data_IF_609438943479
#
_entry.id   IF_609438943479
#
_cell.length_a   1.000
_cell.length_b   1.000
_cell.length_c   1.000
_cell.angle_alpha   90.00
_cell.angle_beta   90.00
_cell.angle_gamma   90.00
#
_symmetry.space_group_name_H-M   'P 1'
#
loop_
_entity.id
_entity.type
_entity.pdbx_description
1 polymer ?
#
# COMPACT_ATOMS: atom_id res chain seq x y z
N UNK A 1 7.47 -29.87 -25.42
CA UNK A 1 6.25 -28.78 -24.80
C UNK A 1 6.71 -28.42 -23.42
N UNK A 2 6.31 -29.82 -23.04
CA UNK A 2 6.12 -29.94 -21.27
C UNK A 2 7.41 -29.33 -20.04
N UNK A 3 7.98 -29.21 -20.27
CA UNK A 3 9.02 -28.86 -19.65
C UNK A 3 9.90 -27.13 -20.23
N UNK A 4 9.13 -26.40 -21.36
CA UNK A 4 8.91 -25.40 -21.45
C UNK A 4 7.59 -24.77 -20.34
N UNK A 5 6.70 -25.20 -20.58
CA UNK A 5 5.66 -25.05 -20.10
C UNK A 5 5.83 -24.77 -18.63
N UNK A 6 6.54 -25.95 -17.71
CA UNK A 6 6.75 -26.14 -16.72
C UNK A 6 7.81 -24.78 -15.78
N UNK A 7 9.13 -24.79 -16.97
CA UNK A 7 9.90 -23.74 -17.06
C UNK A 7 8.79 -22.03 -16.53
N UNK A 8 8.01 -22.02 -17.59
CA UNK A 8 7.64 -20.68 -17.54
C UNK A 8 6.66 -20.66 -16.51
N UNK A 9 5.87 -21.69 -16.03
CA UNK A 9 5.03 -21.33 -14.87
C UNK A 9 6.01 -21.34 -13.28
N UNK A 10 6.85 -22.01 -13.16
CA UNK A 10 7.70 -21.72 -12.09
C UNK A 10 8.25 -20.29 -11.93
N UNK A 11 8.86 -19.70 -13.19
CA UNK A 11 9.50 -18.17 -13.79
C UNK A 11 8.02 -17.53 -13.25
N UNK A 12 6.82 -17.92 -13.90
CA UNK A 12 6.21 -16.72 -13.39
C UNK A 12 5.16 -16.69 -11.87
N UNK A 13 5.46 -17.91 -11.24
CA UNK A 13 5.61 -18.14 -9.68
C UNK A 13 6.22 -17.44 -9.06
N UNK A 14 7.63 -17.22 -9.29
CA UNK A 14 9.16 -16.43 -8.96
C UNK A 14 9.04 -15.15 -8.77
N UNK A 15 8.58 -14.79 -9.99
CA UNK A 15 8.03 -13.41 -10.72
C UNK A 15 7.46 -13.01 -9.49
N UNK A 16 5.44 -13.49 -9.04
CA UNK A 16 5.14 -13.07 -8.83
C UNK A 16 5.58 -13.03 -7.48
N UNK A 17 5.85 -14.05 -6.52
CA UNK A 17 6.21 -14.15 -5.16
C UNK A 17 7.13 -12.66 -4.94
N UNK A 18 8.03 -12.24 -5.96
CA UNK A 18 8.86 -10.94 -5.94
C UNK A 18 8.40 -9.64 -6.15
N UNK A 19 7.29 -9.85 -6.54
CA UNK A 19 6.77 -8.15 -6.98
C UNK A 19 5.84 -7.81 -6.10
N UNK A 20 5.37 -8.97 -4.42
CA UNK A 20 4.94 -8.53 -3.46
C UNK A 20 5.90 -8.04 -2.45
N UNK A 21 7.08 -8.19 -2.33
CA UNK A 21 8.45 -7.81 -1.72
C UNK A 21 9.04 -6.41 -1.32
N UNK A 22 8.76 -5.68 -1.81
CA UNK A 22 9.06 -4.35 -1.71
C UNK A 22 7.72 -3.83 -0.15
N UNK A 23 7.88 -3.93 0.63
CA UNK A 23 7.69 -4.09 1.99
C UNK A 23 8.03 -2.58 3.00
N UNK A 24 8.11 -1.50 3.19
CA UNK A 24 8.46 -0.73 4.03
C UNK A 24 8.84 -0.94 5.41
N UNK A 25 9.96 -1.32 5.88
CA UNK A 25 10.59 -1.76 7.17
C UNK A 25 9.90 -0.52 7.69
N UNK A 26 9.54 -1.09 9.61
CA UNK A 26 9.38 0.51 10.59
C UNK A 26 8.42 1.34 10.26
N UNK A 27 7.80 0.71 9.72
CA UNK A 27 6.41 1.58 9.28
C UNK A 27 5.97 2.24 10.65
N UNK A 28 6.08 2.22 11.70
CA UNK A 28 5.59 2.76 12.77
C UNK A 28 6.40 3.77 13.52
N UNK A 29 7.55 4.19 12.62
CA UNK A 29 8.76 5.17 13.48
C UNK A 29 8.41 5.92 11.78
N UNK A 30 7.37 5.92 10.97
CA UNK A 30 6.81 6.34 9.77
C UNK A 30 5.80 7.27 9.64
N UNK A 31 5.86 8.50 9.53
CA UNK A 31 4.65 9.41 9.26
C UNK A 31 3.91 9.42 7.53
N UNK A 32 2.92 9.56 7.64
CA UNK A 32 2.61 10.10 6.35
C UNK A 32 1.68 11.43 6.41
N UNK A 33 1.78 12.84 5.94
CA UNK A 33 1.25 13.90 5.85
C UNK A 33 0.18 13.83 4.59
N UNK A 34 -1.35 13.65 4.88
CA UNK A 34 -2.20 13.87 3.47
C UNK A 34 -2.96 14.61 3.41
N UNK A 35 -2.62 16.00 2.71
CA UNK A 35 -3.77 17.06 2.23
C UNK A 35 -4.93 16.69 1.20
N UNK A 36 -6.14 17.46 1.34
CA UNK A 36 -7.11 17.54 0.69
C UNK A 36 -7.82 15.94 1.12
N UNK A 37 -8.46 15.45 2.08
CA UNK A 37 -8.31 14.15 2.53
C UNK A 37 -9.37 13.96 3.30
N UNK A 38 -10.55 14.82 3.00
CA UNK A 38 -11.70 15.05 3.21
C UNK A 38 -12.82 14.15 3.10
N UNK A 39 -12.15 13.39 1.51
CA UNK A 39 -13.45 12.98 0.71
C UNK A 39 -12.61 11.78 -0.09
N UNK A 40 -12.96 11.05 -1.06
CA UNK A 40 -12.51 10.48 -2.01
C UNK A 40 -11.54 9.28 -1.65
N UNK A 41 -10.53 9.60 -2.77
CA UNK A 41 -9.14 8.85 -2.81
C UNK A 41 -8.37 9.51 -1.44
N UNK A 42 -8.03 10.43 -0.85
CA UNK A 42 -7.65 11.36 0.07
C UNK A 42 -8.00 10.47 1.50
N UNK A 43 -9.24 10.44 1.71
CA UNK A 43 -9.62 10.15 2.85
C UNK A 43 -9.75 8.23 2.86
N UNK A 44 -9.69 7.35 1.50
CA UNK A 44 -9.73 5.82 1.14
C UNK A 44 -8.31 5.76 1.84
N UNK A 45 -7.48 6.79 1.05
CA UNK A 45 -5.90 6.54 1.43
C UNK A 45 -5.58 6.55 3.08
N UNK A 46 -5.89 7.86 3.78
CA UNK A 46 -5.61 8.25 4.96
C UNK A 46 -6.34 7.18 5.78
N UNK A 47 -7.36 6.60 5.78
CA UNK A 47 -7.46 5.43 6.59
C UNK A 47 -7.04 3.98 6.42
N UNK A 48 -6.96 3.83 4.87
CA UNK A 48 -6.11 2.86 4.66
C UNK A 48 -4.70 2.96 5.24
N UNK A 49 -3.37 3.56 4.96
CA UNK A 49 -2.80 3.82 5.73
C UNK A 49 -2.23 3.84 7.08
N UNK A 50 -3.35 4.42 8.09
CA UNK A 50 -3.58 4.46 9.36
C UNK A 50 -3.88 2.73 10.11
N UNK A 51 -5.10 1.77 9.41
CA UNK A 51 -4.86 0.57 9.14
C UNK A 51 -3.96 -0.41 8.90
N UNK A 52 -3.23 0.28 8.39
CA UNK A 52 -1.76 -0.68 7.96
C UNK A 52 -0.51 -0.33 8.98
N UNK A 53 -1.07 0.07 9.98
CA UNK A 53 -0.21 0.82 10.74
C UNK A 53 1.21 2.27 10.82
N UNK A 54 0.68 2.61 9.38
CA UNK A 54 1.50 4.21 9.30
C UNK A 54 0.75 5.33 10.34
N UNK A 55 1.77 6.11 11.39
CA UNK A 55 1.28 7.16 11.45
C UNK A 55 0.61 8.15 10.71
N UNK A 56 -0.46 8.73 10.61
CA UNK A 56 -1.07 9.39 9.70
C UNK A 56 -1.79 10.68 9.99
N UNK A 57 -0.94 11.99 9.40
CA UNK A 57 -1.48 13.31 9.66
C UNK A 57 -1.99 13.68 8.46
N UNK A 58 -3.79 13.47 8.33
CA UNK A 58 -4.94 13.76 8.21
C UNK A 58 -5.29 15.49 8.00
N UNK A 59 -4.43 16.26 6.90
CA UNK A 59 -4.89 17.62 6.80
C UNK A 59 -6.21 17.96 5.76
N UNK A 60 -7.59 17.83 6.77
CA UNK A 60 -8.54 18.20 5.71
C UNK A 60 -8.75 19.59 5.73
N UNK A 61 -10.24 19.52 5.23
CA UNK A 61 -10.38 21.13 4.94
C UNK A 61 -11.68 21.59 6.17
N UNK A 62 -11.87 20.58 7.02
CA UNK A 62 -13.42 20.94 7.87
C UNK A 62 -12.51 19.67 9.14
N UNK A 63 -12.43 20.45 10.45
CA UNK A 63 -12.10 19.27 11.39
C UNK A 63 -12.68 17.92 11.84
N UNK A 64 -13.70 18.20 11.49
CA UNK A 64 -14.89 16.81 11.30
C UNK A 64 -13.97 15.85 10.18
N UNK A 65 -13.78 16.22 8.94
CA UNK A 65 -13.61 15.20 7.68
C UNK A 65 -15.22 15.72 7.51
N UNK A 66 -14.82 15.05 6.35
CA UNK A 66 -16.62 14.46 5.51
C UNK A 66 -16.97 13.39 5.91
#
# INVERSE_FOLDING_TARGET
MLFWVLGLLILCGFLWTRKGKLKIEDITDKYIFITGCDSGFGNLAARTFDKKGFHVIAACLTESGS
#
